data_IF_349729924665
#
_entry.id   IF_349729924665
#
_cell.length_a   1.000
_cell.length_b   1.000
_cell.length_c   1.000
_cell.angle_alpha   90.00
_cell.angle_beta   90.00
_cell.angle_gamma   90.00
#
_symmetry.space_group_name_H-M   'P 1'
#
loop_
_entity.id
_entity.type
_entity.pdbx_description
1 polymer ?
#
# COMPACT_ATOMS: atom_id res chain seq x y z
N UNK A 1 -1.02 -5.19 -29.93
CA UNK A 1 -1.28 -5.53 -28.99
C UNK A 1 0.18 -4.81 -27.66
N UNK A 2 -0.37 -3.96 -26.41
CA UNK A 2 0.35 -3.31 -25.85
C UNK A 2 1.77 -4.70 -25.43
N UNK A 3 2.61 -4.06 -25.14
CA UNK A 3 4.00 -5.16 -25.21
C UNK A 3 4.78 -4.56 -24.05
N UNK A 4 4.48 -5.22 -22.36
CA UNK A 4 5.73 -4.42 -21.26
C UNK A 4 6.81 -5.47 -21.35
N UNK A 5 7.93 -4.86 -21.63
CA UNK A 5 9.19 -5.37 -21.55
C UNK A 5 10.15 -5.41 -20.64
N UNK A 6 10.54 -6.25 -20.07
CA UNK A 6 11.65 -6.33 -18.79
C UNK A 6 12.59 -4.90 -19.11
N UNK A 7 12.78 -4.19 -17.93
CA UNK A 7 13.45 -3.28 -17.95
C UNK A 7 14.88 -3.81 -17.35
N UNK A 8 15.93 -3.75 -17.92
CA UNK A 8 17.20 -4.05 -17.20
C UNK A 8 18.47 -3.13 -17.36
N UNK A 9 18.09 -2.15 -15.86
CA UNK A 9 18.52 -0.65 -15.90
C UNK A 9 18.00 0.28 -17.00
N UNK A 10 16.73 0.39 -16.91
CA UNK A 10 16.69 1.01 -17.95
C UNK A 10 16.11 0.50 -19.34
N UNK A 11 17.12 -0.62 -20.13
CA UNK A 11 17.24 -0.51 -21.15
C UNK A 11 15.86 -2.03 -21.29
N UNK A 12 15.37 -1.75 -22.65
CA UNK A 12 13.87 -2.69 -22.87
C UNK A 12 14.49 -4.09 -23.05
N UNK A 13 13.80 -5.16 -22.58
CA UNK A 13 14.70 -7.02 -23.02
C UNK A 13 13.01 -7.00 -23.22
N UNK A 14 12.97 -8.24 -24.13
CA UNK A 14 12.16 -9.27 -24.60
C UNK A 14 12.24 -10.33 -24.27
N UNK A 15 11.91 -10.86 -23.26
CA UNK A 15 11.51 -11.98 -22.89
C UNK A 15 11.49 -13.24 -23.86
N UNK A 16 11.64 -14.48 -24.19
CA UNK A 16 11.14 -15.76 -25.11
C UNK A 16 9.93 -16.14 -24.25
N UNK A 17 9.58 -16.18 -22.55
CA UNK A 17 8.75 -16.02 -22.08
C UNK A 17 7.94 -14.73 -21.80
N UNK A 18 6.45 -15.52 -22.53
CA UNK A 18 5.24 -13.85 -22.24
C UNK A 18 3.91 -14.31 -21.60
N UNK A 19 3.53 -13.55 -20.66
CA UNK A 19 2.10 -13.59 -20.27
C UNK A 19 1.30 -13.11 -20.31
N UNK A 20 -0.04 -13.16 -20.50
CA UNK A 20 -0.78 -11.77 -20.70
C UNK A 20 -1.85 -11.37 -19.57
N UNK A 21 -1.94 -10.35 -19.81
CA UNK A 21 -2.72 -9.73 -18.59
C UNK A 21 -4.19 -9.48 -19.46
N UNK A 22 -5.18 -10.08 -18.62
CA UNK A 22 -6.12 -9.84 -19.09
C UNK A 22 -7.47 -9.07 -18.43
N UNK A 23 -8.29 -8.77 -19.58
CA UNK A 23 -9.43 -8.26 -18.67
C UNK A 23 -10.23 -8.55 -17.86
N UNK A 24 -10.85 -8.08 -16.49
CA UNK A 24 -10.95 -8.99 -15.40
C UNK A 24 -12.64 -9.74 -15.93
N UNK A 25 -13.00 -8.64 -16.26
CA UNK A 25 -14.87 -9.30 -17.25
C UNK A 25 -14.89 -9.99 -18.15
N UNK A 26 -14.02 -9.73 -19.33
CA UNK A 26 -14.14 -10.35 -20.69
C UNK A 26 -13.14 -11.26 -20.60
N UNK A 27 -11.95 -11.63 -20.11
CA UNK A 27 -11.09 -12.33 -20.19
C UNK A 27 -9.88 -11.89 -21.73
N UNK A 28 -10.44 -10.76 -22.59
CA UNK A 28 -9.97 -10.66 -23.32
C UNK A 28 -8.01 -10.32 -23.17
N UNK A 29 -7.46 -9.85 -23.63
CA UNK A 29 -5.64 -9.53 -23.87
C UNK A 29 -5.39 -8.05 -23.48
N UNK A 30 -5.24 -7.87 -22.71
CA UNK A 30 -5.11 -5.81 -22.67
C UNK A 30 -3.61 -5.92 -22.63
N UNK A 31 -3.01 -7.33 -22.53
CA UNK A 31 -1.44 -6.45 -22.95
C UNK A 31 -0.59 -8.01 -22.42
N UNK A 32 0.55 -7.95 -23.21
CA UNK A 32 1.72 -8.78 -23.19
C UNK A 32 2.71 -8.43 -22.57
N UNK A 33 3.56 -9.35 -21.67
CA UNK A 33 4.19 -9.08 -20.96
C UNK A 33 5.54 -9.87 -20.67
N UNK A 34 6.65 -9.55 -21.24
CA UNK A 34 7.64 -9.93 -21.32
C UNK A 34 8.15 -10.66 -19.77
N UNK A 35 8.05 -12.00 -19.53
CA UNK A 35 8.43 -12.81 -17.96
C UNK A 35 10.05 -12.37 -17.84
N UNK A 36 10.91 -12.34 -16.48
CA UNK A 36 12.00 -12.08 -16.48
C UNK A 36 12.26 -13.55 -15.39
N UNK A 37 13.29 -13.95 -15.26
CA UNK A 37 13.72 -15.38 -14.32
C UNK A 37 14.70 -14.53 -13.53
N UNK A 38 14.81 -15.89 -12.24
CA UNK A 38 15.74 -15.48 -11.33
C UNK A 38 16.92 -15.40 -11.73
N UNK A 39 17.74 -15.86 -13.17
CA UNK A 39 18.83 -15.99 -13.50
C UNK A 39 19.10 -14.67 -13.70
N UNK A 40 18.44 -13.81 -14.51
CA UNK A 40 18.70 -12.45 -15.43
C UNK A 40 18.59 -11.64 -13.84
N UNK A 41 17.57 -11.46 -12.97
CA UNK A 41 17.89 -10.78 -11.53
C UNK A 41 19.27 -11.19 -11.14
N UNK A 42 19.70 -11.98 -10.85
CA UNK A 42 20.61 -12.27 -9.94
C UNK A 42 21.96 -11.61 -10.89
N UNK A 43 22.04 -12.04 -12.22
CA UNK A 43 23.08 -11.60 -13.15
C UNK A 43 22.95 -10.16 -12.84
N UNK A 44 22.10 -9.40 -13.38
CA UNK A 44 21.77 -7.88 -13.15
C UNK A 44 22.28 -7.13 -11.58
N UNK A 45 21.82 -7.45 -10.71
CA UNK A 45 22.09 -7.07 -9.37
C UNK A 45 23.31 -7.21 -9.29
N UNK A 46 24.26 -7.98 -9.73
CA UNK A 46 25.83 -7.79 -9.09
C UNK A 46 26.43 -6.72 -10.12
N UNK A 47 25.82 -6.02 -10.64
CA UNK A 47 25.95 -4.37 -11.48
C UNK A 47 25.10 -3.12 -10.57
N UNK A 48 24.73 -3.62 -9.33
CA UNK A 48 23.26 -2.59 -8.63
C UNK A 48 24.04 -1.31 -8.27
N UNK A 49 25.25 -1.39 -7.98
CA UNK A 49 26.04 -0.15 -7.23
C UNK A 49 25.91 1.40 -8.37
N UNK A 50 26.10 0.27 -9.93
CA UNK A 50 25.61 1.55 -10.92
C UNK A 50 24.80 2.17 -11.01
N UNK A 51 23.42 1.90 -10.08
CA UNK A 51 22.33 2.59 -10.41
C UNK A 51 22.47 3.96 -9.32
N UNK A 52 23.46 3.70 -8.46
CA UNK A 52 23.76 4.44 -6.86
C UNK A 52 24.83 5.67 -7.33
N UNK A 53 25.34 5.03 -8.89
CA UNK A 53 26.85 5.91 -8.71
C UNK A 53 26.33 6.76 -10.19
N UNK A 54 25.11 6.64 -10.80
CA UNK A 54 24.45 7.48 -11.64
C UNK A 54 23.86 8.61 -11.17
N UNK A 55 23.21 7.85 -9.91
CA UNK A 55 22.56 9.21 -9.24
C UNK A 55 23.03 10.43 -8.66
N UNK A 56 24.72 9.80 -8.13
CA UNK A 56 25.47 10.29 -7.41
C UNK A 56 26.19 11.72 -8.37
N UNK A 57 25.62 11.50 -9.34
CA UNK A 57 26.09 12.66 -10.53
C UNK A 57 25.18 13.88 -10.30
N UNK A 58 23.90 13.85 -9.63
CA UNK A 58 22.93 14.62 -9.08
C UNK A 58 23.37 15.27 -7.74
N UNK A 59 22.65 16.13 -7.04
CA UNK A 59 22.57 16.78 -6.12
C UNK A 59 21.09 16.75 -5.67
N UNK A 60 21.27 16.23 -4.58
CA UNK A 60 19.14 15.81 -4.02
C UNK A 60 18.51 16.95 -4.41
N UNK A 61 18.88 18.15 -4.54
CA UNK A 61 17.86 19.41 -5.22
C UNK A 61 17.44 19.19 -6.21
N UNK A 62 18.84 18.94 -7.18
CA UNK A 62 18.28 18.36 -8.43
C UNK A 62 17.34 17.20 -8.61
N UNK A 63 17.55 16.33 -8.13
CA UNK A 63 16.60 14.96 -8.10
C UNK A 63 15.24 14.97 -7.52
N UNK A 64 14.95 15.86 -6.70
CA UNK A 64 13.56 16.39 -6.09
C UNK A 64 13.23 16.93 -7.14
N UNK A 65 13.81 18.45 -8.42
CA UNK A 65 13.53 18.82 -9.10
C UNK A 65 12.91 18.00 -10.52
N UNK A 66 13.73 16.68 -10.51
CA UNK A 66 13.25 16.00 -11.39
C UNK A 66 12.07 15.25 -11.18
N UNK A 67 12.30 14.65 -9.81
CA UNK A 67 10.97 14.00 -9.08
C UNK A 67 9.46 15.13 -9.07
N UNK A 68 9.75 15.92 -8.79
CA UNK A 68 8.61 16.76 -8.98
C UNK A 68 8.18 16.64 -10.58
N UNK A 69 9.34 17.23 -11.12
CA UNK A 69 8.44 16.96 -12.96
C UNK A 69 8.04 16.10 -13.47
N UNK A 70 8.81 14.57 -13.00
CA UNK A 70 7.85 13.53 -13.07
C UNK A 70 6.39 13.02 -12.52
N UNK A 71 6.01 14.07 -11.23
CA UNK A 71 4.65 13.63 -11.13
C UNK A 71 3.58 14.48 -11.75
N UNK A 72 4.33 15.64 -12.57
CA UNK A 72 3.42 16.36 -13.75
C UNK A 72 3.54 15.45 -14.84
N UNK A 73 4.56 14.87 -15.28
CA UNK A 73 4.38 13.94 -16.47
C UNK A 73 3.42 12.82 -16.37
N UNK A 74 3.46 12.23 -15.03
CA UNK A 74 2.87 11.15 -14.48
C UNK A 74 1.31 11.17 -14.61
N UNK A 75 1.24 12.64 -14.39
CA UNK A 75 -0.40 12.72 -13.67
C UNK A 75 -1.39 13.15 -15.33
N UNK A 76 -0.34 13.59 -16.66
CA UNK A 76 -0.61 14.48 -17.54
C UNK A 76 -0.45 14.41 -18.87
N UNK A 77 1.08 13.82 -18.95
CA UNK A 77 1.17 13.40 -20.20
C UNK A 77 1.19 12.34 -21.12
N UNK A 78 1.15 12.13 -22.37
CA UNK A 78 1.18 11.00 -23.11
C UNK A 78 3.09 10.43 -22.79
N UNK A 79 2.80 9.13 -22.25
CA UNK A 79 4.46 8.47 -22.04
C UNK A 79 4.13 6.83 -22.89
N UNK A 80 5.58 6.63 -23.13
CA UNK A 80 5.76 5.28 -23.79
C UNK A 80 4.98 4.12 -23.16
N UNK A 81 4.70 3.38 -24.03
CA UNK A 81 4.06 2.19 -24.12
C UNK A 81 3.88 1.15 -25.33
N UNK A 82 4.48 0.20 -25.10
CA UNK A 82 4.52 -0.73 -26.30
C UNK A 82 5.13 0.36 -27.22
N UNK A 83 4.35 0.13 -28.46
CA UNK A 83 4.84 0.93 -30.14
C UNK A 83 4.45 2.10 -30.06
N UNK A 84 3.28 2.65 -29.47
CA UNK A 84 2.74 3.96 -28.71
C UNK A 84 2.96 4.37 -27.85
N UNK A 85 1.83 5.29 -27.26
CA UNK A 85 1.73 6.24 -25.97
C UNK A 85 0.57 6.05 -25.47
N UNK A 86 0.39 5.86 -23.62
CA UNK A 86 -0.72 6.26 -23.10
C UNK A 86 -0.84 7.16 -22.32
N UNK A 87 -2.17 7.62 -22.81
CA UNK A 87 -2.68 8.84 -21.93
C UNK A 87 -2.95 8.59 -20.64
N UNK A 88 -2.98 9.43 -19.68
CA UNK A 88 -3.83 9.31 -18.27
C UNK A 88 -4.99 8.89 -18.30
N UNK A 89 -5.86 9.15 -19.15
CA UNK A 89 -7.32 8.38 -19.14
C UNK A 89 -7.04 6.88 -19.35
N UNK A 90 -6.63 6.61 -20.48
CA UNK A 90 -5.53 5.15 -21.02
C UNK A 90 -5.28 4.35 -19.80
N UNK A 91 -4.62 5.11 -18.74
CA UNK A 91 -4.01 4.86 -17.91
C UNK A 91 -4.69 3.83 -16.75
N UNK A 92 -5.85 5.03 -16.51
CA UNK A 92 -7.04 4.86 -15.85
C UNK A 92 -7.87 3.33 -16.61
N UNK A 93 -8.33 3.48 -17.57
CA UNK A 93 -8.56 2.40 -18.02
C UNK A 93 -8.33 0.60 -18.06
N UNK A 94 -7.18 1.14 -18.42
CA UNK A 94 -6.15 -0.65 -18.47
C UNK A 94 -6.09 -0.57 -17.03
N UNK A 95 -6.02 -0.26 -15.89
CA UNK A 95 -5.33 -0.25 -14.91
C UNK A 95 -7.14 -0.95 -14.20
N UNK A 96 -7.90 -0.06 -14.34
CA UNK A 96 -9.32 -0.65 -14.07
C UNK A 96 -9.17 -2.20 -14.70
N UNK A 97 -9.32 -2.04 -15.86
CA UNK A 97 -9.55 -3.36 -16.52
C UNK A 97 -8.95 -4.55 -16.51
N UNK A 98 -8.11 -4.94 -15.47
CA UNK A 98 -7.00 -5.88 -14.98
C UNK A 98 -7.24 -5.89 -13.49
N UNK A 99 -7.01 -5.02 -13.02
CA UNK A 99 -7.51 -4.89 -11.12
C UNK A 99 -8.87 -4.78 -10.86
N UNK A 100 -9.63 -4.75 -11.38
CA UNK A 100 -10.97 -4.89 -10.91
C UNK A 100 -11.41 -3.48 -10.41
N UNK A 101 -10.57 -2.18 -9.64
CA UNK A 101 -10.67 -1.37 -9.51
C UNK A 101 -11.57 -0.16 -10.14
N UNK A 102 -12.62 0.61 -9.45
CA UNK A 102 -13.26 1.59 -10.38
C UNK A 102 -12.58 2.36 -11.02
N UNK A 103 -12.51 2.83 -12.21
CA UNK A 103 -11.50 4.17 -12.87
C UNK A 103 -12.00 5.26 -11.71
N UNK A 104 -12.71 5.73 -11.27
CA UNK A 104 -12.26 6.73 -10.38
C UNK A 104 -11.93 6.62 -9.19
N UNK A 105 -11.52 5.75 -8.32
CA UNK A 105 -10.37 5.07 -7.49
C UNK A 105 -9.09 5.18 -8.21
N UNK A 106 -9.07 4.33 -9.77
CA UNK A 106 -7.49 4.65 -10.05
C UNK A 106 -7.03 6.11 -10.32
N UNK A 107 -7.99 7.00 -10.95
CA UNK A 107 -7.95 7.89 -10.76
C UNK A 107 -7.56 9.23 -9.74
N UNK A 108 -8.08 8.22 -8.42
CA UNK A 108 -7.74 8.94 -7.12
C UNK A 108 -6.54 8.53 -6.79
N UNK A 109 -6.31 7.51 -6.75
CA UNK A 109 -4.70 6.78 -6.73
C UNK A 109 -3.65 7.37 -7.04
N UNK A 110 -4.26 7.91 -8.52
CA UNK A 110 -3.23 8.56 -9.22
C UNK A 110 -2.90 10.19 -8.93
N UNK A 111 -3.84 10.74 -8.79
CA UNK A 111 -3.38 11.86 -7.59
C UNK A 111 -2.70 11.87 -6.63
N UNK A 112 -3.42 11.04 -5.57
CA UNK A 112 -2.92 10.33 -4.40
C UNK A 112 -1.07 10.35 -5.23
N UNK A 113 -0.75 9.86 -6.47
CA UNK A 113 1.06 9.68 -6.01
C UNK A 113 1.37 10.91 -6.36
N UNK A 114 0.90 11.75 -7.35
CA UNK A 114 0.85 13.02 -7.99
C UNK A 114 0.98 13.85 -6.99
N UNK A 115 0.73 13.79 -5.34
CA UNK A 115 0.58 14.80 -4.64
C UNK A 115 1.86 14.71 -3.45
N UNK A 116 2.32 13.01 -4.16
CA UNK A 116 3.46 12.50 -3.00
C UNK A 116 4.44 13.12 -3.57
N UNK A 117 4.36 13.11 -5.01
CA UNK A 117 5.74 13.60 -5.84
C UNK A 117 5.97 15.12 -6.04
N UNK A 118 4.83 15.91 -5.75
CA UNK A 118 4.78 17.16 -6.01
C UNK A 118 5.50 18.06 -4.64
N UNK A 119 5.13 16.93 -2.70
CA UNK A 119 5.71 17.34 -2.08
C UNK A 119 6.75 16.88 -1.17
N UNK A 120 7.53 16.13 -2.64
CA UNK A 120 8.84 15.35 -1.99
C UNK A 120 9.50 15.87 -1.16
N UNK A 121 10.16 16.99 -1.45
CA UNK A 121 11.23 17.66 -0.50
C UNK A 121 10.31 18.00 1.02
N UNK A 122 9.20 18.34 0.80
CA UNK A 122 8.67 18.40 2.47
C UNK A 122 8.56 17.13 3.11
N UNK A 123 8.29 16.22 2.75
CA UNK A 123 7.74 14.74 2.59
C UNK A 123 9.52 13.87 3.06
N UNK A 124 10.55 14.15 2.22
CA UNK A 124 12.23 14.45 2.61
C UNK A 124 12.97 15.24 3.83
N UNK A 125 12.16 16.25 3.96
CA UNK A 125 12.52 17.18 5.03
C UNK A 125 12.66 16.58 6.78
N UNK A 126 10.78 16.01 6.64
CA UNK A 126 10.36 15.35 7.83
C UNK A 126 11.41 14.25 8.10
N UNK A 127 11.06 13.29 6.84
CA UNK A 127 11.46 11.56 6.85
C UNK A 127 13.02 11.48 7.41
N UNK A 128 14.04 12.70 7.26
CA UNK A 128 15.49 13.54 7.34
C UNK A 128 15.04 13.62 8.85
N UNK A 129 13.91 13.87 9.52
CA UNK A 129 14.20 15.00 10.75
C UNK A 129 14.82 16.12 10.51
N UNK A 130 14.70 16.73 9.62
CA UNK A 130 15.43 18.14 9.15
C UNK A 130 16.71 17.83 8.52
N UNK A 131 17.83 16.75 8.72
CA UNK A 131 18.85 16.32 8.33
C UNK A 131 19.07 16.75 6.91
N UNK A 132 20.20 17.87 7.07
CA UNK A 132 20.61 18.35 4.99
C UNK A 132 20.57 16.93 4.45
N UNK A 133 19.97 17.08 3.00
CA UNK A 133 20.04 15.79 2.41
C UNK A 133 21.39 15.73 1.88
N UNK A 134 22.12 16.57 1.87
CA UNK A 134 23.73 16.66 1.08
C UNK A 134 24.58 16.06 1.92
N UNK A 135 23.95 15.93 3.36
CA UNK A 135 24.57 15.25 4.61
C UNK A 135 24.98 13.41 4.03
N UNK A 136 23.64 12.81 3.70
CA UNK A 136 23.38 11.34 3.14
C UNK A 136 24.20 11.40 2.11
N UNK A 137 24.25 12.53 0.89
CA UNK A 137 24.60 12.07 -0.25
C UNK A 137 26.10 12.30 -0.10
N UNK A 138 26.69 12.91 0.29
CA UNK A 138 28.19 13.36 0.64
C UNK A 138 28.53 12.05 1.63
N UNK A 139 27.67 11.66 3.12
CA UNK A 139 28.36 10.65 3.83
C UNK A 139 28.70 11.60 4.76
N UNK A 140 28.69 12.84 4.72
CA UNK A 140 29.06 12.88 6.14
C UNK A 140 28.92 15.01 5.88
N UNK A 141 28.69 15.68 6.96
CA UNK A 141 28.68 17.12 7.34
C UNK A 141 28.54 17.68 8.57
N UNK A 142 28.75 19.43 9.08
CA UNK A 142 28.40 19.62 10.09
C UNK A 142 26.85 19.99 10.23
N UNK A 143 26.39 19.58 11.32
CA UNK A 143 25.07 20.09 12.09
C UNK A 143 25.12 20.19 13.24
N UNK A 144 24.99 21.99 13.58
CA UNK A 144 24.78 22.69 14.57
C UNK A 144 25.96 22.70 15.73
N UNK A 145 27.11 22.53 14.95
CA UNK A 145 29.15 22.14 15.81
C UNK A 145 28.62 20.73 15.61
N UNK A 146 28.50 20.12 15.32
CA UNK A 146 28.39 18.41 15.64
C UNK A 146 28.69 17.44 14.12
N UNK A 147 30.39 17.10 14.13
CA UNK A 147 29.81 16.15 12.80
C UNK A 147 29.29 15.12 12.87
N UNK A 148 28.24 14.95 11.43
CA UNK A 148 27.23 13.87 10.98
C UNK A 148 27.94 13.02 10.22
N UNK A 149 28.13 11.87 10.12
CA UNK A 149 28.15 11.01 9.33
C UNK A 149 27.43 9.60 8.87
N UNK A 150 27.18 9.43 7.58
CA UNK A 150 25.52 8.43 7.43
C UNK A 150 26.21 7.40 6.46
N UNK A 151 25.95 6.32 6.49
CA UNK A 151 26.01 5.33 5.42
C UNK A 151 25.25 4.48 4.82
N UNK A 152 24.50 4.78 3.20
CA UNK A 152 23.82 3.96 2.44
C UNK A 152 24.38 2.49 3.04
N UNK A 153 23.07 1.78 3.07
CA UNK A 153 23.14 0.30 3.52
C UNK A 153 22.96 -0.41 2.50
N UNK A 154 22.66 -0.29 1.10
CA UNK A 154 22.44 -0.56 0.06
C UNK A 154 22.35 0.58 -1.40
N UNK A 155 22.61 0.17 -2.00
CA UNK A 155 22.79 1.05 -3.61
C UNK A 155 21.57 1.06 -4.34
N UNK A 156 20.40 -0.12 -4.14
CA UNK A 156 19.61 -0.02 -4.61
C UNK A 156 18.23 -0.69 -3.57
N UNK A 157 16.90 0.31 -3.70
CA UNK A 157 15.82 -0.86 -2.90
C UNK A 157 15.09 -1.91 -3.88
N UNK A 158 14.89 -2.81 -3.64
CA UNK A 158 14.19 -3.97 -3.83
C UNK A 158 12.60 -3.63 -3.48
N UNK A 159 12.01 -4.16 -4.70
CA UNK A 159 10.17 -3.95 -4.35
C UNK A 159 9.31 -5.02 -4.95
N UNK A 160 8.69 -5.89 -4.14
CA UNK A 160 7.75 -6.55 -4.82
C UNK A 160 6.70 -6.14 -4.26
N UNK A 161 5.98 -5.98 -5.43
CA UNK A 161 4.56 -5.01 -5.47
C UNK A 161 3.49 -6.39 -5.53
N UNK A 162 2.66 -5.17 -4.97
CA UNK A 162 0.94 -5.86 -5.12
C UNK A 162 0.05 -5.70 -6.20
N UNK A 163 -1.02 -6.00 -6.24
CA UNK A 163 -1.60 -5.85 -7.57
C UNK A 163 -3.07 -5.03 -6.97
N UNK A 164 -3.05 -5.24 -5.80
CA UNK A 164 -4.69 -4.50 -4.69
C UNK A 164 -4.71 -3.40 -4.60
N UNK A 165 -3.78 -2.77 -4.39
CA UNK A 165 -3.85 -0.99 -4.31
C UNK A 165 -2.84 -0.30 -4.87
N UNK A 166 -3.11 0.41 -5.64
CA UNK A 166 -1.86 1.38 -6.36
C UNK A 166 -1.38 1.98 -5.50
N UNK A 167 -1.82 2.55 -4.32
CA UNK A 167 -1.64 3.73 -3.60
C UNK A 167 -0.20 3.11 -2.92
N UNK A 168 0.21 1.62 -2.49
CA UNK A 168 1.20 1.55 -2.41
C UNK A 168 2.60 2.12 -2.78
N UNK A 169 2.60 2.15 -4.22
CA UNK A 169 3.77 3.07 -4.94
C UNK A 169 3.92 4.08 -4.15
N UNK A 170 3.37 4.64 -3.53
CA UNK A 170 3.71 5.69 -2.74
C UNK A 170 4.91 5.79 -1.50
N UNK A 171 5.03 4.17 -1.27
CA UNK A 171 6.12 4.20 -0.55
C UNK A 171 7.70 4.17 -0.47
N UNK A 172 8.03 4.13 -2.06
CA UNK A 172 9.61 4.07 -3.17
C UNK A 172 9.50 5.50 -3.36
N UNK A 173 8.24 6.12 -3.88
CA UNK A 173 8.57 7.63 -4.79
C UNK A 173 9.90 8.49 -4.03
N UNK A 174 9.95 8.44 -2.70
CA UNK A 174 11.47 9.23 -1.78
C UNK A 174 12.66 8.75 -2.13
N UNK A 175 13.07 7.45 -2.88
CA UNK A 175 14.39 6.78 -2.61
C UNK A 175 15.34 7.27 -3.67
N UNK A 176 14.48 8.22 -4.95
CA UNK A 176 15.55 8.91 -5.89
C UNK A 176 16.02 9.74 -5.28
N UNK A 177 15.88 10.56 -4.91
CA UNK A 177 16.39 11.95 -4.26
C UNK A 177 17.09 11.70 -2.92
N UNK A 178 17.19 9.98 -2.41
CA UNK A 178 18.55 9.91 -1.95
C UNK A 178 19.14 9.19 -2.19
N UNK A 179 19.36 9.53 -3.19
CA UNK A 179 20.28 8.39 -4.49
C UNK A 179 20.93 7.13 -4.37
N UNK A 180 19.72 6.31 -3.91
CA UNK A 180 18.80 4.91 -4.07
C UNK A 180 18.11 4.27 -5.53
N UNK A 181 19.06 3.85 -6.26
CA UNK A 181 18.56 2.65 -7.13
C UNK A 181 17.66 2.20 -6.86
N UNK A 182 16.14 1.66 -7.94
CA UNK A 182 14.42 0.80 -8.03
C UNK A 182 15.12 -0.81 -8.58
N UNK A 183 14.56 -1.31 -7.57
CA UNK A 183 14.39 -2.62 -8.51
C UNK A 183 13.41 -3.14 -8.33
N UNK A 184 11.69 -2.76 -8.87
CA UNK A 184 10.88 -3.19 -9.44
C UNK A 184 10.69 -4.62 -9.73
N UNK A 185 9.62 -5.73 -8.95
CA UNK A 185 8.69 -6.47 -9.58
C UNK A 185 7.66 -6.05 -9.49
N UNK A 186 6.97 -5.83 -10.05
CA UNK A 186 5.15 -5.37 -10.21
C UNK A 186 4.12 -6.85 -9.65
N UNK A 187 3.26 -6.32 -9.33
CA UNK A 187 2.18 -7.41 -9.33
C UNK A 187 1.10 -7.70 -10.60
N UNK A 188 1.14 -8.82 -10.81
CA UNK A 188 0.73 -9.37 -12.21
C UNK A 188 -0.05 -8.79 -12.60
N UNK A 189 -1.32 -7.95 -12.18
CA UNK A 189 -2.48 -7.73 -12.55
C UNK A 189 -2.18 -5.74 -12.69
N UNK A 190 -1.44 -5.28 -12.00
CA UNK A 190 -0.90 -4.14 -11.84
C UNK A 190 1.00 -3.72 -11.88
N UNK A 191 0.67 -3.81 -13.17
CA UNK A 191 2.15 -3.44 -14.03
C UNK A 191 2.07 -1.68 -14.38
N UNK A 192 0.73 -1.38 -14.50
CA UNK A 192 0.70 0.32 -15.35
C UNK A 192 1.25 1.39 -14.32
N UNK A 193 1.36 1.41 -12.97
CA UNK A 193 1.44 2.33 -12.26
C UNK A 193 3.48 2.41 -12.08
N UNK A 194 3.85 1.39 -11.77
CA UNK A 194 5.39 1.21 -11.71
C UNK A 194 6.16 1.53 -13.50
N UNK A 195 5.55 0.57 -14.44
CA UNK A 195 5.82 1.37 -15.70
C UNK A 195 5.42 2.90 -15.56
N UNK A 196 4.57 3.18 -15.84
CA UNK A 196 4.05 4.34 -16.22
C UNK A 196 5.02 5.39 -15.63
N UNK A 197 4.54 5.17 -14.51
CA UNK A 197 6.06 5.99 -12.75
C UNK A 197 7.76 5.98 -13.40
N UNK A 198 8.01 5.29 -13.83
CA UNK A 198 9.47 4.74 -14.70
C UNK A 198 9.28 5.32 -16.06
N UNK A 199 8.32 5.50 -17.10
CA UNK A 199 8.74 6.20 -18.37
C UNK A 199 8.77 7.32 -17.56
N UNK A 200 7.59 8.26 -16.57
CA UNK A 200 7.92 9.78 -16.36
C UNK A 200 8.95 10.23 -15.70
N UNK A 201 9.86 9.49 -14.94
CA UNK A 201 10.99 9.52 -14.39
C UNK A 201 11.95 9.62 -15.35
N UNK A 202 12.16 8.85 -16.77
CA UNK A 202 13.21 8.87 -17.71
C UNK A 202 12.61 10.00 -18.63
N UNK A 203 11.60 10.68 -18.58
CA UNK A 203 11.61 11.84 -19.51
C UNK A 203 11.42 12.92 -18.49
N UNK A 204 11.52 12.75 -17.33
CA UNK A 204 11.79 14.10 -16.26
C UNK A 204 13.31 14.09 -16.51
N UNK A 205 14.23 13.25 -16.87
CA UNK A 205 15.61 13.38 -17.07
C UNK A 205 16.50 12.50 -15.95
N UNK A 206 15.69 11.74 -14.98
CA UNK A 206 16.41 10.42 -14.05
C UNK A 206 16.91 9.51 -14.52
N UNK A 207 18.23 9.42 -14.90
CA UNK A 207 19.07 8.07 -15.22
C UNK A 207 18.85 7.11 -15.58
N UNK A 208 18.05 6.21 -16.78
CA UNK A 208 17.54 4.80 -17.06
C UNK A 208 18.46 4.17 -16.31
N UNK A 209 19.77 3.82 -16.08
CA UNK A 209 20.38 2.83 -14.82
C UNK A 209 19.72 2.84 -13.99
N UNK A 210 19.22 3.75 -13.16
CA UNK A 210 19.19 4.21 -11.56
C UNK A 210 17.34 3.17 -11.27
N UNK A 211 16.81 2.52 -12.64
CA UNK A 211 15.77 2.27 -12.35
C UNK A 211 15.37 0.28 -13.15
N UNK A 212 15.31 -0.37 -12.47
CA UNK A 212 14.95 -1.75 -13.47
C UNK A 212 13.78 -2.48 -13.02
N UNK A 213 12.81 -3.02 -13.88
CA UNK A 213 11.53 -3.53 -13.92
C UNK A 213 11.37 -5.08 -14.31
N UNK A 214 11.07 -5.94 -13.67
CA UNK A 214 11.51 -7.04 -13.52
C UNK A 214 10.03 -7.94 -13.37
N UNK A 215 8.95 -7.62 -14.61
CA UNK A 215 7.77 -8.37 -14.69
C UNK A 215 7.88 -10.16 -14.14
N UNK A 216 7.51 -11.17 -13.82
CA UNK A 216 7.37 -12.59 -13.27
C UNK A 216 6.38 -12.74 -12.46
N UNK A 217 7.27 -14.28 -12.00
CA UNK A 217 6.25 -15.02 -10.63
C UNK A 217 6.87 -14.91 -9.68
N UNK A 218 6.80 -15.73 -8.86
CA UNK A 218 6.71 -15.52 -7.40
C UNK A 218 8.35 -15.66 -7.18
N UNK A 219 9.14 -16.34 -8.51
CA UNK A 219 10.52 -16.60 -7.99
C UNK A 219 11.72 -15.72 -8.56
N UNK A 220 10.87 -14.36 -9.55
CA UNK A 220 11.17 -13.19 -9.74
C UNK A 220 11.23 -12.67 -8.33
N UNK A 221 10.10 -11.84 -7.74
CA UNK A 221 9.82 -11.74 -6.27
C UNK A 221 11.35 -12.20 -5.41
N UNK A 222 11.29 -13.55 -5.04
CA UNK A 222 12.06 -14.28 -4.31
C UNK A 222 13.64 -13.52 -4.46
N UNK A 223 14.25 -14.09 -6.01
CA UNK A 223 15.40 -13.11 -6.41
C UNK A 223 15.67 -12.27 -6.27
N UNK A 224 14.57 -11.21 -6.25
CA UNK A 224 15.00 -9.19 -5.94
C UNK A 224 15.46 -9.61 -4.58
N UNK A 225 14.42 -9.89 -3.73
CA UNK A 225 14.95 -10.15 -2.17
C UNK A 225 15.61 -10.85 -1.71
N UNK A 226 16.27 -12.10 -2.11
CA UNK A 226 17.84 -12.04 -1.68
C UNK A 226 18.56 -11.97 -2.50
N UNK A 227 18.78 -10.97 -3.47
CA UNK A 227 19.95 -10.14 -4.35
C UNK A 227 19.99 -8.56 -3.60
N UNK A 228 18.68 -7.77 -2.97
CA UNK A 228 18.99 -6.55 -3.02
C UNK A 228 19.19 -6.85 -0.94
N UNK A 229 20.51 -6.06 -0.64
CA UNK A 229 20.49 -5.61 0.62
C UNK A 229 19.54 -5.14 1.39
N UNK A 230 18.63 -4.33 1.06
CA UNK A 230 17.40 -3.84 1.06
C UNK A 230 15.68 -3.99 0.36
N UNK A 231 14.91 -4.38 1.14
CA UNK A 231 13.70 -4.97 0.02
C UNK A 231 12.66 -4.57 1.32
N UNK A 232 11.31 -4.23 0.43
CA UNK A 232 9.97 -4.22 0.50
C UNK A 232 9.50 -5.28 -0.17
N UNK A 233 8.54 -6.20 0.67
CA UNK A 233 7.49 -6.74 0.18
C UNK A 233 6.02 -6.62 0.99
N UNK A 234 5.46 -6.54 -0.32
CA UNK A 234 3.86 -6.89 0.29
C UNK A 234 3.30 -7.84 0.20
N UNK A 235 2.47 -8.67 1.19
CA UNK A 235 1.59 -9.47 0.87
C UNK A 235 0.49 -9.89 2.26
N UNK A 236 -0.02 -11.31 1.88
CA UNK A 236 -0.41 -11.63 3.13
C UNK A 236 0.00 -12.44 4.13
N UNK A 237 -0.77 -13.05 5.30
CA UNK A 237 -0.58 -13.36 6.24
C UNK A 237 0.64 -14.79 6.30
N UNK A 238 0.46 -15.47 5.09
CA UNK A 238 1.55 -16.78 4.54
C UNK A 238 2.79 -15.76 3.98
N UNK A 239 2.91 -14.61 3.51
CA UNK A 239 4.30 -13.65 3.11
C UNK A 239 5.13 -13.81 4.51
N UNK A 240 4.26 -12.94 5.13
CA UNK A 240 4.24 -11.99 6.53
C UNK A 240 5.22 -13.20 7.09
N UNK A 241 4.77 -13.89 7.14
CA UNK A 241 5.47 -15.75 8.13
C UNK A 241 6.53 -15.76 7.59
N UNK A 242 6.99 -16.22 5.94
CA UNK A 242 7.49 -16.71 5.35
C UNK A 242 9.14 -15.22 5.35
N UNK A 243 9.27 -14.19 5.64
CA UNK A 243 9.74 -13.26 5.39
C UNK A 243 9.84 -12.47 6.77
N UNK A 244 9.17 -12.64 7.71
CA UNK A 244 9.57 -12.16 9.03
C UNK A 244 10.50 -12.49 9.77
N UNK A 245 11.18 -11.69 9.96
CA UNK A 245 12.78 -11.10 10.83
C UNK A 245 13.96 -11.93 9.56
N UNK A 246 13.66 -12.20 8.43
CA UNK A 246 14.70 -12.38 7.22
C UNK A 246 15.56 -10.37 7.25
N UNK A 247 17.13 -10.65 7.74
CA UNK A 247 17.53 -9.53 7.56
C UNK A 247 17.71 -8.28 6.35
N UNK A 248 17.19 -7.46 6.10
CA UNK A 248 17.20 -6.26 4.71
C UNK A 248 15.94 -6.31 4.10
N UNK A 249 14.87 -7.45 4.88
CA UNK A 249 13.26 -7.50 4.42
C UNK A 249 12.50 -6.70 5.03
N UNK A 250 11.96 -5.62 4.94
CA UNK A 250 11.05 -5.21 5.55
C UNK A 250 9.12 -5.56 4.83
N UNK A 251 8.74 -6.44 5.80
CA UNK A 251 7.51 -7.18 5.03
C UNK A 251 6.16 -5.96 5.34
N UNK A 252 5.24 -5.70 4.41
CA UNK A 252 4.27 -5.08 4.27
C UNK A 252 2.95 -6.17 4.40
N UNK A 253 2.29 -6.42 5.42
CA UNK A 253 1.34 -7.32 5.40
C UNK A 253 -0.05 -6.63 5.89
N UNK A 254 -0.88 -7.41 6.24
CA UNK A 254 -2.65 -7.32 6.56
C UNK A 254 -2.01 -6.06 7.40
N UNK A 255 -2.83 -5.08 7.13
CA UNK A 255 -2.69 -3.90 8.29
C UNK A 255 -3.66 -3.50 9.40
N UNK A 256 -4.68 -4.53 9.52
CA UNK A 256 -5.78 -4.88 10.62
C UNK A 256 -6.18 -3.33 11.45
N UNK A 257 -6.16 -2.50 10.68
CA UNK A 257 -6.49 -0.93 10.86
C UNK A 257 -7.55 -1.15 11.31
N UNK A 258 -8.02 -0.10 13.01
CA UNK A 258 -9.04 -0.09 14.14
C UNK A 258 -9.17 1.40 14.13
N UNK A 259 -10.39 1.88 14.25
CA UNK A 259 -11.28 2.40 15.06
C UNK A 259 -11.34 1.99 16.68
N UNK A 260 -10.84 2.77 17.64
CA UNK A 260 -11.28 2.69 19.26
C UNK A 260 -11.86 3.81 19.55
N UNK A 261 -13.24 3.20 20.47
CA UNK A 261 -13.80 4.37 20.87
C UNK A 261 -13.55 4.30 22.47
N UNK A 262 -13.29 5.42 23.36
CA UNK A 262 -12.43 5.28 24.45
C UNK A 262 -14.50 5.23 25.30
N UNK A 263 -14.24 5.22 26.47
CA UNK A 263 -15.38 5.16 27.55
C UNK A 263 -15.86 6.81 27.48
N UNK A 264 -15.27 7.96 27.08
CA UNK A 264 -16.48 8.67 27.33
C UNK A 264 -16.43 9.27 25.77
N UNK A 265 -16.42 8.50 24.61
CA UNK A 265 -17.22 8.95 23.74
C UNK A 265 -18.03 7.73 23.03
N UNK A 266 -18.26 6.83 23.71
CA UNK A 266 -18.66 5.58 23.41
C UNK A 266 -20.63 5.68 23.41
N UNK A 267 -21.03 6.55 24.12
CA UNK A 267 -22.52 7.12 24.13
C UNK A 267 -22.68 8.40 23.00
N UNK A 268 -21.28 8.87 22.02
CA UNK A 268 -21.85 9.79 21.26
C UNK A 268 -21.22 9.08 19.51
N UNK A 269 -21.41 8.04 19.71
CA UNK A 269 -20.33 7.35 18.19
C UNK A 269 -21.28 7.85 17.00
N UNK A 270 -22.89 7.88 17.25
CA UNK A 270 -23.46 8.29 16.19
C UNK A 270 -22.53 9.78 15.17
N UNK A 271 -22.22 10.91 15.93
CA UNK A 271 -21.44 11.69 15.69
C UNK A 271 -19.90 11.08 14.53
N UNK A 272 -19.50 10.27 14.84
CA UNK A 272 -18.20 9.39 14.19
C UNK A 272 -18.98 8.26 12.98
N UNK A 273 -20.12 7.90 12.84
CA UNK A 273 -20.67 6.72 12.10
C UNK A 273 -20.21 7.51 10.55
N UNK A 274 -19.69 8.38 9.49
CA UNK A 274 -20.27 8.99 8.56
C UNK A 274 -18.22 8.53 8.95
N UNK A 275 -17.48 9.08 9.45
CA UNK A 275 -15.87 8.72 9.90
C UNK A 275 -15.80 7.00 9.63
N UNK A 276 -16.37 6.42 10.54
CA UNK A 276 -16.76 4.89 10.47
C UNK A 276 -17.07 4.41 9.29
N UNK A 277 -17.77 4.86 8.14
CA UNK A 277 -18.08 4.61 6.84
C UNK A 277 -16.93 4.30 5.81
N UNK A 278 -16.56 5.65 5.76
CA UNK A 278 -15.27 6.29 4.94
C UNK A 278 -14.16 5.51 5.62
N UNK A 279 -14.10 5.49 6.20
CA UNK A 279 -12.55 4.12 6.91
C UNK A 279 -12.81 2.87 6.23
N UNK A 280 -13.75 2.20 5.96
CA UNK A 280 -14.36 1.03 5.61
C UNK A 280 -14.21 1.08 4.26
N UNK A 281 -14.91 2.05 3.62
CA UNK A 281 -15.08 1.88 2.03
C UNK A 281 -14.61 2.17 1.34
N UNK A 282 -13.95 3.60 1.11
CA UNK A 282 -13.16 3.72 0.77
C UNK A 282 -12.02 3.71 -0.30
N UNK A 283 -11.81 3.22 -1.39
CA UNK A 283 -10.76 2.37 -1.91
C UNK A 283 -11.24 0.92 -1.86
N UNK A 284 -12.60 0.82 -2.05
CA UNK A 284 -13.41 -0.37 -1.52
C UNK A 284 -12.86 -1.59 -0.95
N UNK A 285 -11.99 -0.75 0.35
CA UNK A 285 -11.71 -1.86 1.38
C UNK A 285 -10.28 -2.18 1.05
N UNK A 286 -9.96 -1.67 0.01
CA UNK A 286 -8.60 -2.50 -0.50
C UNK A 286 -7.59 -2.04 -0.02
N UNK A 287 -7.25 -1.53 0.71
CA UNK A 287 -5.80 -0.62 1.43
C UNK A 287 -5.85 -1.37 2.80
N UNK A 288 -4.71 -1.70 3.37
CA UNK A 288 -3.84 -1.95 4.84
C UNK A 288 -4.30 -0.96 5.77
N UNK A 289 -4.63 0.33 5.52
CA UNK A 289 -5.29 0.94 6.02
C UNK A 289 -6.67 1.47 6.13
N UNK A 290 -7.50 0.61 5.52
CA UNK A 290 -8.96 0.47 5.42
C UNK A 290 -9.20 0.19 7.30
N UNK A 291 -10.52 0.82 7.86
CA UNK A 291 -10.71 0.17 8.98
C UNK A 291 -11.03 -1.11 8.82
N UNK A 292 -10.38 -2.40 9.62
CA UNK A 292 -11.29 -3.72 9.82
C UNK A 292 -11.72 -4.15 11.03
N UNK A 293 -11.82 -3.20 11.74
CA UNK A 293 -12.38 -3.82 13.20
C UNK A 293 -12.84 -2.28 13.62
N UNK A 294 -13.89 -1.74 14.60
CA UNK A 294 -14.55 -1.08 15.26
C UNK A 294 -14.62 -1.79 16.66
N UNK A 295 -13.61 -1.35 17.49
CA UNK A 295 -13.63 -1.78 18.97
C UNK A 295 -14.47 -0.54 19.98
N UNK A 296 -15.36 -1.44 21.09
CA UNK A 296 -15.86 -0.30 21.78
C UNK A 296 -16.17 -0.95 23.02
N UNK A 297 -16.67 -0.01 23.94
CA UNK A 297 -17.01 -0.58 25.61
C UNK A 297 -18.28 -1.05 25.42
N UNK A 298 -19.37 -0.28 24.71
CA UNK A 298 -20.56 -0.39 25.10
C UNK A 298 -21.14 -0.18 23.04
N UNK A 299 -22.17 -0.30 23.20
CA UNK A 299 -22.85 0.20 21.91
C UNK A 299 -22.61 -0.87 20.88
N UNK A 300 -22.15 -2.19 20.71
CA UNK A 300 -21.30 -2.75 19.54
C UNK A 300 -22.07 -3.03 18.78
N UNK A 301 -23.60 -3.35 19.12
CA UNK A 301 -24.37 -4.22 18.31
C UNK A 301 -25.62 -2.71 17.54
N UNK A 302 -25.33 -1.90 18.06
CA UNK A 302 -26.53 -0.52 17.63
C UNK A 302 -25.10 0.05 16.59
N UNK A 303 -23.99 0.16 16.76
CA UNK A 303 -22.81 0.60 15.77
C UNK A 303 -22.74 -0.28 14.89
N UNK A 304 -23.20 -1.54 15.08
CA UNK A 304 -23.30 -2.65 13.60
C UNK A 304 -24.15 -2.35 12.89
N UNK A 305 -25.06 -1.94 13.41
CA UNK A 305 -26.61 -1.70 12.77
C UNK A 305 -26.58 -0.70 12.15
N UNK A 306 -25.90 0.37 13.04
CA UNK A 306 -26.01 1.10 11.28
C UNK A 306 -25.13 1.64 10.65
N UNK A 307 -23.72 1.04 10.82
CA UNK A 307 -23.13 1.11 9.81
C UNK A 307 -23.67 -0.45 8.52
N UNK A 308 -24.13 -1.43 9.07
CA UNK A 308 -25.53 -1.87 7.93
C UNK A 308 -26.03 -1.52 7.25
N UNK A 309 -26.97 -0.44 7.30
CA UNK A 309 -27.75 0.35 7.06
C UNK A 309 -26.94 1.24 6.06
N UNK A 310 -25.95 1.89 6.17
CA UNK A 310 -25.21 2.53 5.23
C UNK A 310 -24.35 1.69 4.15
N UNK A 311 -23.92 0.66 5.02
CA UNK A 311 -23.19 -0.09 3.54
C UNK A 311 -23.63 -0.99 3.39
N UNK A 312 -24.81 -1.66 3.47
CA UNK A 312 -25.57 -2.44 2.90
C UNK A 312 -26.59 -2.75 1.74
N UNK A 313 -26.77 -1.23 1.83
CA UNK A 313 -27.43 -1.04 0.15
C UNK A 313 -26.43 -0.76 -1.15
N UNK A 314 -24.77 -0.76 -0.91
CA UNK A 314 -23.99 -0.51 -1.55
C UNK A 314 -23.82 -2.41 -2.89
N UNK A 315 -24.01 -1.62 -3.82
CA UNK A 315 -23.86 -2.77 -5.06
C UNK A 315 -22.70 -2.60 -5.88
N UNK A 316 -22.66 -3.80 -6.75
CA UNK A 316 -21.66 -4.17 -7.50
C UNK A 316 -22.25 -3.39 -8.75
N UNK A 317 -20.93 -1.97 -9.51
CA UNK A 317 -21.66 -1.33 -10.61
C UNK A 317 -19.97 -1.74 -11.51
N UNK A 318 -20.88 -1.37 -13.32
CA UNK A 318 -19.80 -1.39 -13.93
C UNK A 318 -18.62 -0.29 -13.40
N UNK A 319 -17.28 -0.43 -13.78
CA UNK A 319 -16.18 -0.18 -12.72
C UNK A 319 -15.85 1.59 -13.91
N UNK A 320 -16.67 1.72 -14.61
CA UNK A 320 -16.67 3.05 -15.71
C UNK A 320 -17.86 3.85 -14.99
N UNK A 321 -18.51 3.09 -13.82
CA UNK A 321 -19.62 4.08 -13.34
C UNK A 321 -18.97 5.38 -12.24
N UNK A 322 -19.32 5.82 -11.74
CA UNK A 322 -18.72 7.58 -11.15
C UNK A 322 -19.18 6.72 -9.40
N UNK A 323 -20.12 6.31 -9.53
CA UNK A 323 -20.98 5.32 -8.05
C UNK A 323 -20.46 3.92 -7.81
N UNK A 324 -19.81 3.44 -8.69
CA UNK A 324 -19.06 1.94 -8.46
C UNK A 324 -18.28 2.17 -7.00
N UNK A 325 -18.59 2.00 -5.97
CA UNK A 325 -17.53 1.63 -4.40
C UNK A 325 -17.13 0.10 -4.26
N UNK A 326 -17.46 -0.77 -5.11
CA UNK A 326 -17.15 -2.17 -5.54
C UNK A 326 -15.82 -2.46 -6.15
N UNK A 327 -14.80 -2.84 -5.56
CA UNK A 327 -13.47 -3.49 -7.03
C UNK A 327 -14.29 -5.23 -6.92
N UNK A 328 -13.96 -5.74 -8.07
CA UNK A 328 -13.88 -7.17 -8.55
C UNK A 328 -12.53 -7.40 -8.07
N UNK A 329 -13.08 -9.21 -7.62
CA UNK A 329 -11.84 -10.05 -7.11
C UNK A 329 -11.84 -10.39 -8.59
N UNK A 330 -10.38 -10.85 -9.06
CA UNK A 330 -10.29 -10.97 -10.38
C UNK A 330 -9.21 -11.99 -10.69
N UNK A 331 -8.68 -12.85 -9.50
CA UNK A 331 -8.56 -14.11 -9.35
C UNK A 331 -9.15 -15.11 -8.72
N UNK A 332 -9.24 -15.84 -9.94
CA UNK A 332 -10.21 -17.22 -9.95
C UNK A 332 -10.65 -17.42 -8.15
N UNK A 333 -11.74 -18.00 -7.92
CA UNK A 333 -12.18 -18.30 -6.36
C UNK A 333 -11.38 -17.83 -5.16
N UNK A 334 -11.04 -16.90 -5.20
CA UNK A 334 -10.87 -15.94 -4.47
C UNK A 334 -12.03 -15.18 -3.59
N UNK A 335 -12.80 -14.77 -4.18
CA UNK A 335 -13.96 -14.67 -3.45
C UNK A 335 -15.08 -15.52 -2.76
N UNK A 336 -15.10 -16.62 -3.38
CA UNK A 336 -15.49 -17.92 -2.81
C UNK A 336 -15.16 -18.30 -1.56
N UNK A 337 -13.62 -17.73 -1.46
CA UNK A 337 -12.71 -18.58 -0.46
C UNK A 337 -13.33 -17.55 0.65
N UNK A 338 -13.19 -16.24 0.30
CA UNK A 338 -13.05 -15.30 1.54
C UNK A 338 -14.42 -15.00 2.33
N UNK A 339 -15.25 -15.45 1.58
CA UNK A 339 -16.95 -15.91 1.87
C UNK A 339 -16.71 -17.35 2.27
N UNK A 340 -16.73 -18.39 2.41
CA UNK A 340 -16.70 -19.14 2.66
C UNK A 340 -15.77 -19.31 4.54
N UNK A 341 -14.82 -18.08 4.45
CA UNK A 341 -14.06 -18.52 5.48
C UNK A 341 -14.81 -17.48 6.26
N UNK A 342 -15.52 -16.12 6.31
CA UNK A 342 -16.40 -16.01 7.04
C UNK A 342 -17.39 -16.57 7.47
N UNK A 343 -17.99 -17.56 6.48
CA UNK A 343 -19.36 -18.21 6.83
C UNK A 343 -18.78 -19.28 7.84
N UNK A 344 -17.34 -19.40 8.12
CA UNK A 344 -17.11 -20.68 8.75
C UNK A 344 -16.83 -19.69 10.35
N UNK A 345 -16.14 -18.33 10.68
CA UNK A 345 -16.33 -17.79 11.65
C UNK A 345 -17.67 -17.15 12.12
N UNK A 346 -18.69 -17.33 11.39
CA UNK A 346 -19.59 -16.78 11.80
C UNK A 346 -20.79 -17.88 12.74
N UNK A 347 -20.37 -18.89 12.94
CA UNK A 347 -20.88 -20.27 14.06
C UNK A 347 -20.21 -20.09 14.91
N UNK A 348 -19.74 -19.33 15.60
CA UNK A 348 -19.29 -18.52 16.72
C UNK A 348 -20.39 -18.17 17.39
N UNK A 349 -20.83 -18.73 19.01
CA UNK A 349 -21.39 -18.10 19.47
C UNK A 349 -21.67 -16.79 19.61
N UNK A 350 -23.18 -15.67 18.94
CA UNK A 350 -23.38 -14.60 19.65
C UNK A 350 -22.82 -13.42 18.39
N UNK A 351 -21.70 -14.22 17.58
CA UNK A 351 -21.64 -13.33 16.08
C UNK A 351 -22.43 -13.19 15.23
N UNK A 352 -23.15 -11.95 14.89
CA UNK A 352 -23.91 -12.12 14.08
C UNK A 352 -23.18 -10.78 12.61
N UNK A 353 -23.63 -11.55 11.65
CA UNK A 353 -23.67 -10.76 10.01
C UNK A 353 -24.84 -9.62 10.24
N UNK A 354 -24.28 -8.04 10.78
CA UNK A 354 -25.37 -7.29 10.34
C UNK A 354 -25.86 -6.76 8.71
N UNK A 355 -25.20 -7.12 7.84
CA UNK A 355 -25.39 -6.80 6.37
C UNK A 355 -26.30 -8.04 5.71
N UNK A 356 -26.61 -9.06 6.11
CA UNK A 356 -27.34 -10.55 5.97
C UNK A 356 -28.74 -10.01 4.97
N UNK A 357 -29.70 -8.94 6.19
CA UNK A 357 -30.51 -8.52 5.79
C UNK A 357 -30.73 -7.57 4.53
N UNK A 358 -29.80 -7.04 3.92
CA UNK A 358 -29.59 -6.31 2.46
C UNK A 358 -29.73 -7.40 0.99
N UNK A 359 -28.98 -8.16 1.79
CA UNK A 359 -27.95 -8.86 0.62
C UNK A 359 -29.22 -10.90 1.18
N UNK A 360 -30.07 -10.70 0.55
CA UNK A 360 -30.47 -12.04 0.55
C UNK A 360 -30.17 -13.30 -0.26
N UNK A 361 -30.10 -12.82 -1.50
CA UNK A 361 -28.92 -13.94 -2.20
C UNK A 361 -27.83 -14.14 -1.48
N UNK A 362 -27.14 -13.58 -0.27
CA UNK A 362 -25.62 -13.41 -0.20
C UNK A 362 -24.42 -12.29 -0.34
N UNK A 363 -23.79 -12.49 0.51
CA UNK A 363 -22.80 -11.74 0.17
C UNK A 363 -21.86 -11.28 -1.28
N UNK A 364 -22.21 -12.72 -1.86
CA UNK A 364 -21.11 -12.97 -2.96
C UNK A 364 -22.02 -13.09 -4.30
N UNK A 365 -21.37 -12.12 -5.34
CA UNK A 365 -21.26 -12.43 -6.32
C UNK A 365 -21.04 -12.62 -7.46
N UNK A 366 -20.80 -13.70 -7.83
CA UNK A 366 -19.99 -14.69 -8.93
C UNK A 366 -20.85 -14.24 -10.48
N UNK A 367 -19.62 -14.14 -10.81
CA UNK A 367 -19.82 -13.56 -12.50
C UNK A 367 -19.02 -14.51 -12.94
N UNK A 368 -18.75 -14.45 -14.85
CA UNK A 368 -18.09 -15.29 -15.19
C UNK A 368 -16.96 -15.45 -14.95
N UNK A 369 -15.94 -14.52 -14.97
CA UNK A 369 -14.29 -14.31 -14.33
C UNK A 369 -14.66 -13.76 -13.41
N UNK A 370 -15.02 -12.93 -12.60
CA UNK A 370 -14.55 -12.65 -11.33
C UNK A 370 -15.68 -12.49 -10.55
N UNK A 371 -15.60 -12.25 -9.30
CA UNK A 371 -16.51 -11.98 -7.78
C UNK A 371 -16.59 -10.78 -7.56
N UNK A 372 -17.47 -10.55 -6.81
CA UNK A 372 -17.81 -8.98 -6.06
C UNK A 372 -18.22 -10.10 -4.48
N UNK A 373 -17.94 -9.11 -3.52
CA UNK A 373 -17.97 -9.30 -2.29
C UNK A 373 -18.88 -7.82 -1.66
N UNK A 374 -19.99 -8.19 -1.83
CA UNK A 374 -21.18 -6.99 -1.08
C UNK A 374 -20.50 -6.58 0.48
N UNK A 375 -20.11 -5.11 0.66
CA UNK A 375 -20.16 -4.99 2.03
C UNK A 375 -20.32 -5.84 3.28
N UNK A 376 -19.80 -6.05 3.88
CA UNK A 376 -20.03 -7.69 5.49
C UNK A 376 -19.68 -6.27 6.82
N UNK A 377 -20.78 -6.32 7.57
CA UNK A 377 -20.52 -5.57 8.56
C UNK A 377 -20.83 -6.91 9.72
N UNK A 378 -20.14 -6.92 10.42
CA UNK A 378 -20.04 -8.54 11.59
C UNK A 378 -20.16 -7.66 13.16
N UNK A 379 -21.18 -7.85 13.36
CA UNK A 379 -20.98 -7.52 15.42
C UNK A 379 -20.34 -9.18 16.19
N UNK A 380 -19.73 -8.67 17.31
CA UNK A 380 -19.12 -9.51 17.71
C UNK A 380 -18.81 -9.26 19.15
N UNK A 381 -19.10 -9.70 19.95
CA UNK A 381 -19.70 -9.94 21.37
C UNK A 381 -18.75 -10.05 22.52
N UNK A 382 -17.43 -9.89 21.89
CA UNK A 382 -16.01 -10.47 22.78
C UNK A 382 -14.97 -10.33 21.55
N UNK A 383 -13.78 -9.93 22.27
CA UNK A 383 -12.31 -10.17 21.05
C UNK A 383 -11.90 -11.20 21.26
N UNK A 384 -12.46 -12.30 22.22
CA UNK A 384 -12.04 -13.80 22.00
C UNK A 384 -12.52 -14.35 20.83
N UNK A 385 -13.77 -14.08 19.72
CA UNK A 385 -14.01 -14.63 18.87
C UNK A 385 -13.07 -14.61 17.74
N UNK A 386 -12.67 -15.27 17.32
CA UNK A 386 -12.26 -15.13 15.94
C UNK A 386 -12.26 -14.31 14.79
N UNK A 387 -13.28 -14.02 14.55
CA UNK A 387 -14.05 -13.14 13.51
C UNK A 387 -13.57 -11.50 14.29
N UNK A 388 -13.31 -11.57 15.45
CA UNK A 388 -12.86 -10.37 15.79
C UNK A 388 -10.98 -9.99 15.43
N UNK A 389 -10.79 -10.78 14.89
CA UNK A 389 -9.28 -10.51 14.68
C UNK A 389 -9.05 -11.14 12.72
N UNK A 390 -10.22 -10.94 11.94
CA UNK A 390 -10.47 -10.76 10.73
C UNK A 390 -9.95 -9.93 9.59
N UNK A 391 -9.20 -9.63 8.83
CA UNK A 391 -9.13 -8.72 7.74
C UNK A 391 -9.18 -9.11 6.11
N UNK A 392 -10.06 -8.76 5.43
CA UNK A 392 -10.38 -8.86 4.11
C UNK A 392 -9.85 -7.60 3.34
N UNK A 393 -9.57 -7.94 2.21
CA UNK A 393 -9.48 -6.75 0.80
C UNK A 393 -10.70 -6.09 0.16
N UNK A 394 -11.77 -6.11 1.33
CA UNK A 394 -12.90 -5.83 0.78
C UNK A 394 -13.69 -4.53 1.53
N UNK A 395 -14.59 -3.79 1.89
CA UNK A 395 -15.57 -3.54 2.63
C UNK A 395 -16.05 -4.31 3.60
N UNK A 396 -15.40 -4.84 4.36
CA UNK A 396 -15.39 -5.60 5.79
C UNK A 396 -15.12 -5.01 6.72
N UNK A 397 -15.81 -5.01 8.18
CA UNK A 397 -15.90 -4.56 9.55
C UNK A 397 -16.01 -5.40 9.80
N UNK A 398 -15.50 -5.89 11.25
CA UNK A 398 -16.35 -6.09 12.56
C UNK A 398 -16.16 -4.87 13.52
N UNK A 399 -17.48 -4.78 14.35
CA UNK A 399 -17.73 -4.46 15.62
C UNK A 399 -17.70 -5.18 16.51
N UNK A 400 -16.54 -4.79 17.47
CA UNK A 400 -16.39 -5.73 18.53
C UNK A 400 -16.11 -5.20 19.63
N UNK A 401 -17.21 -5.70 20.70
CA UNK A 401 -17.16 -5.55 22.44
C UNK A 401 -16.21 -5.35 23.35
N UNK A 402 -15.23 -4.45 24.03
CA UNK A 402 -14.13 -4.94 24.75
C UNK A 402 -14.65 -3.56 25.63
N UNK A 403 -14.21 -4.00 26.79
CA UNK A 403 -13.59 -2.78 27.94
C UNK A 403 -12.38 -2.13 27.42
N UNK A 404 -12.72 -1.03 27.58
CA UNK A 404 -11.30 0.21 26.93
C UNK A 404 -10.11 -0.10 27.95
N UNK A 405 -9.42 -0.58 29.28
CA UNK A 405 -8.71 -1.40 29.90
C UNK A 405 -8.31 -2.38 29.07
N UNK A 406 -9.16 -3.51 28.18
CA UNK A 406 -8.41 -4.77 27.71
C UNK A 406 -8.17 -4.36 26.44
N UNK A 407 -8.52 -3.34 25.35
CA UNK A 407 -9.06 -3.03 23.69
C UNK A 407 -7.09 -3.06 23.51
N UNK A 408 -6.55 -2.69 23.89
CA UNK A 408 -4.69 -2.88 23.93
C UNK A 408 -4.09 -4.05 23.73
N UNK A 409 -4.53 -4.84 24.54
CA UNK A 409 -4.34 -6.27 24.77
C UNK A 409 -4.68 -7.38 23.73
N UNK A 410 -5.66 -6.54 23.43
CA UNK A 410 -6.79 -7.94 22.38
C UNK A 410 -6.57 -7.19 20.63
N UNK A 411 -6.03 -6.33 20.47
CA UNK A 411 -6.31 -5.57 19.08
C UNK A 411 -5.27 -6.02 18.08
N UNK A 412 -3.93 -7.09 18.86
CA UNK A 412 -2.97 -7.38 18.06
C UNK A 412 -1.91 -6.62 17.46
N UNK A 413 -0.99 -6.49 16.48
CA UNK A 413 -0.75 -5.53 15.84
C UNK A 413 -1.64 -5.14 14.74
N UNK A 414 -1.52 -3.30 14.39
CA UNK A 414 -2.38 -2.77 14.17
C UNK A 414 -1.55 -1.69 13.21
N UNK A 415 -1.99 -1.38 11.84
CA UNK A 415 -1.12 -0.78 11.38
C UNK A 415 -1.42 1.09 11.33
N UNK A 416 -2.98 1.04 11.67
CA UNK A 416 -3.72 2.18 11.67
C UNK A 416 -4.31 2.24 13.18
N UNK A 417 -4.30 2.68 14.34
CA UNK A 417 -5.69 3.12 15.05
C UNK A 417 -6.07 4.54 15.32
N UNK A 418 -6.89 4.19 15.04
CA UNK A 418 -7.89 6.08 15.12
C UNK A 418 -8.75 5.63 17.03
N UNK A 419 -8.09 6.50 18.04
CA UNK A 419 -8.92 6.71 18.83
C UNK A 419 -9.77 7.76 18.92
N UNK A 420 -10.93 7.54 19.28
CA UNK A 420 -12.33 8.68 19.21
C UNK A 420 -12.14 9.03 20.78
N UNK A 421 -11.32 9.59 21.44
CA UNK A 421 -11.33 9.38 22.62
C UNK A 421 -10.69 11.02 23.02
N UNK A 422 -11.34 11.49 24.30
CA UNK A 422 -10.58 12.98 25.15
C UNK A 422 -9.95 12.26 26.26
N UNK A 423 -10.06 11.12 26.79
CA UNK A 423 -9.22 10.22 28.05
C UNK A 423 -7.87 10.74 27.86
N UNK A 424 -7.43 11.46 28.94
CA UNK A 424 -5.58 12.03 28.54
C UNK A 424 -4.73 10.32 28.98
N UNK A 425 -5.34 9.57 29.53
CA UNK A 425 -5.09 8.35 30.27
C UNK A 425 -4.75 7.14 28.96
N UNK A 426 -6.01 7.23 28.61
CA UNK A 426 -5.90 6.22 27.61
C UNK A 426 -5.13 6.70 26.61
N UNK A 427 -5.43 7.86 25.62
CA UNK A 427 -3.98 8.32 24.88
C UNK A 427 -2.70 8.23 25.46
N UNK A 428 -2.29 8.45 26.32
CA UNK A 428 -1.33 8.01 27.10
C UNK A 428 -0.77 6.47 26.92
N UNK A 429 -1.71 5.77 26.96
CA UNK A 429 -1.56 4.37 27.15
C UNK A 429 -1.41 3.75 25.14
N UNK A 430 -2.28 4.85 24.65
CA UNK A 430 -2.12 4.10 23.16
C UNK A 430 -0.73 4.70 22.55
N UNK A 431 -0.07 6.02 23.37
CA UNK A 431 1.04 6.47 22.68
C UNK A 431 2.40 5.56 23.25
N UNK A 432 1.99 4.76 24.31
CA UNK A 432 3.25 3.94 24.75
C UNK A 432 2.66 2.26 24.14
N UNK A 433 1.69 2.47 23.18
CA UNK A 433 1.83 1.15 22.44
C UNK A 433 2.84 0.59 21.67
N UNK A 434 3.40 -0.26 21.58
CA UNK A 434 4.36 -1.21 20.40
C UNK A 434 3.81 -2.28 19.49
N UNK A 435 2.58 -1.97 19.59
CA UNK A 435 1.79 -2.97 18.54
C UNK A 435 0.96 -1.95 17.46
N UNK A 436 1.07 -0.70 17.67
CA UNK A 436 0.35 0.36 16.38
C UNK A 436 1.37 1.37 16.09
N UNK A 437 1.72 1.30 14.38
CA UNK A 437 2.65 1.80 14.09
C UNK A 437 2.12 3.32 13.73
N UNK A 438 0.70 3.61 13.48
CA UNK A 438 0.22 5.13 13.21
C UNK A 438 -0.67 5.21 14.06
N UNK A 439 -0.90 6.14 14.89
CA UNK A 439 -1.82 6.13 15.85
C UNK A 439 -2.20 7.95 15.44
N UNK A 440 -3.75 7.91 15.56
CA UNK A 440 -4.72 8.91 15.13
C UNK A 440 -5.42 9.52 16.32
N UNK A 441 -5.46 10.47 16.73
CA UNK A 441 -5.86 10.75 18.02
C UNK A 441 -7.37 11.76 17.67
N UNK A 442 -8.31 11.55 17.85
CA UNK A 442 -10.01 12.14 17.71
C UNK A 442 -10.33 11.73 16.34
N UNK A 443 -11.33 12.61 15.68
CA UNK A 443 -12.12 11.81 14.41
C UNK A 443 -10.97 12.41 13.19
N UNK A 444 -10.23 11.03 13.00
CA UNK A 444 -9.15 11.24 11.86
C UNK A 444 -9.61 10.02 11.22
N UNK A 445 -10.46 9.97 9.90
CA UNK A 445 -10.23 8.01 9.64
C UNK A 445 -8.92 7.58 9.00
N UNK A 446 -9.19 6.29 9.11
CA UNK A 446 -8.21 5.69 9.26
C UNK A 446 -7.24 5.48 8.06
N UNK A 447 -7.90 5.86 6.83
CA UNK A 447 -7.61 6.42 5.57
C UNK A 447 -6.58 7.49 5.22
N UNK A 448 -6.93 8.62 6.51
CA UNK A 448 -6.51 9.69 6.13
C UNK A 448 -4.82 9.60 6.76
N UNK A 449 -3.90 9.38 5.83
CA UNK A 449 -2.58 9.49 5.70
C UNK A 449 -2.16 11.22 5.74
N UNK A 450 -0.77 11.12 6.55
CA UNK A 450 -0.13 12.09 6.90
C UNK A 450 1.44 12.12 6.52
N UNK A 451 1.70 12.30 5.17
CA UNK A 451 3.24 12.00 4.33
C UNK A 451 3.70 12.56 5.00
N UNK A 452 3.74 13.29 6.13
CA UNK A 452 5.19 13.94 6.59
C UNK A 452 5.68 12.70 7.91
N UNK A 453 4.25 11.56 8.01
CA UNK A 453 5.24 10.99 9.40
C UNK A 453 5.41 9.77 8.28
N UNK A 454 6.17 8.75 9.35
CA UNK A 454 6.66 7.39 8.22
C UNK A 454 5.02 6.78 7.80
N UNK A 455 5.21 5.72 7.56
CA UNK A 455 4.14 4.77 6.96
C UNK A 455 4.33 3.10 7.83
N UNK A 456 5.38 2.49 7.64
CA UNK A 456 5.51 1.39 8.66
C UNK A 456 7.04 1.06 9.12
N UNK A 457 7.29 2.36 9.85
CA UNK A 457 8.88 2.34 9.88
C UNK A 457 9.12 4.21 9.42
N UNK A 458 10.56 4.20 9.44
CA UNK A 458 11.21 5.30 8.65
C UNK A 458 11.99 4.59 7.50
N UNK A 459 11.12 5.34 6.40
CA UNK A 459 12.60 4.36 5.40
C UNK A 459 13.66 4.64 4.93
N UNK A 460 14.03 6.04 5.77
CA UNK A 460 15.70 6.82 5.71
C UNK A 460 16.11 6.11 6.54
N UNK A 461 15.93 5.70 7.82
CA UNK A 461 16.52 4.87 8.75
C UNK A 461 16.48 3.41 7.95
N UNK A 462 15.82 3.02 7.32
CA UNK A 462 16.20 1.83 6.92
C UNK A 462 17.44 1.75 5.70
N UNK A 463 17.35 2.83 4.98
CA UNK A 463 18.27 2.80 3.75
C UNK A 463 19.46 3.31 4.56
N UNK A 464 19.93 4.03 5.58
CA UNK A 464 20.89 4.45 5.77
C UNK A 464 21.19 4.71 7.70
N UNK A 465 22.06 4.45 7.73
CA UNK A 465 22.59 3.93 9.09
C UNK A 465 23.51 5.46 9.53
N UNK A 466 23.76 5.74 10.98
CA UNK A 466 24.58 7.13 11.34
C UNK A 466 26.10 5.83 11.59
N UNK A 467 27.47 6.21 11.14
CA UNK A 467 28.60 5.84 11.90
C UNK A 467 29.17 7.17 12.60
N UNK A 468 30.72 6.83 13.08
CA UNK A 468 31.29 7.48 13.51
C UNK A 468 32.39 8.47 12.68
N UNK A 469 32.55 9.39 12.45
CA UNK A 469 33.32 10.28 11.70
C UNK A 469 34.15 11.14 11.93
N UNK A 470 35.47 11.07 11.73
CA UNK A 470 36.39 12.18 12.53
C UNK A 470 37.35 12.83 11.43
N UNK A 471 37.24 14.10 11.31
CA UNK A 471 38.11 14.17 10.31
C UNK A 471 39.06 15.49 10.99
N UNK A 472 40.63 15.35 10.73
CA UNK A 472 41.68 16.21 11.07
C UNK A 472 41.97 17.55 10.15
N UNK A 473 41.88 18.59 10.90
CA UNK A 473 42.29 19.76 9.99
C UNK A 473 43.42 19.86 9.64
#
# INVERSE_FOLDING_TARGET
MIHFPVLRWGEPYQSLEVDKVVHFASGEPVAEVSQANPGIVARDLRKADRARDVLREFTPSELIGMVKKGAELFSSAELPLGDGVQTPDDFVRQQSATTGLPEHMCRMNMEKLRYVLDHIDDILVSLTRRLDPDILAKGYGEEDGVMRSYQATTSVLGMVLPSNSPGVHSLWLPIIPLQIGLVLKPGPQELWTPWRMTQAFFQAGIPREAIALYPGLGEVGAAVLNNCARSLIFGGTPTVEQYAGVPGVQVHGPGFSKILLGDDEADNWEEHLDLMVDSVLVNSGRSCINCSGIWTPRHGKAIAEALAERLGPVEPLPPEDPDAALAAFTVPGQGPAISADIDAALRESGVEEMTAKHHPDGRLESRERCDYLRPTVVYCPSPDVAMAKKEYMFPFVTVVECEQKNMLKSIGSTLVATALTKDVAFQQTLLDARNIDRLNVGPIPTIKLNWLQPHEGNIVDFLFRPRAFQKAS
#
